data_IF_002438697086
#
_entry.id   IF_002438697086
#
_cell.length_a   1.000
_cell.length_b   1.000
_cell.length_c   1.000
_cell.angle_alpha   90.00
_cell.angle_beta   90.00
_cell.angle_gamma   90.00
#
_symmetry.space_group_name_H-M   'P 1'
#
loop_
_entity.id
_entity.type
_entity.pdbx_description
1 polymer ?
#
# COMPACT_ATOMS: atom_id res chain seq x y z
N UNK A 1 -13.02 -40.62 -71.05
CA UNK A 1 -14.77 -41.38 -70.99
C UNK A 1 -14.74 -42.36 -69.87
N UNK A 2 -15.11 -41.91 -68.89
CA UNK A 2 -15.86 -42.81 -67.58
C UNK A 2 -16.78 -41.66 -67.39
N UNK A 3 -18.72 -41.95 -67.18
CA UNK A 3 -19.22 -40.69 -66.66
C UNK A 3 -19.72 -41.79 -65.25
N UNK A 4 -20.40 -40.72 -64.33
CA UNK A 4 -21.38 -40.67 -63.88
C UNK A 4 -21.32 -41.40 -62.12
N UNK A 5 -21.89 -41.53 -61.16
CA UNK A 5 -22.97 -40.68 -61.01
C UNK A 5 -22.96 -39.69 -59.85
N UNK A 6 -24.56 -38.45 -59.92
CA UNK A 6 -24.36 -38.04 -58.73
C UNK A 6 -25.50 -38.87 -58.05
N UNK A 7 -25.93 -39.00 -56.49
CA UNK A 7 -27.22 -39.10 -56.08
C UNK A 7 -27.35 -38.47 -54.79
N UNK A 8 -27.83 -37.24 -54.62
CA UNK A 8 -28.37 -36.37 -53.48
C UNK A 8 -29.41 -37.42 -52.90
N UNK A 9 -28.89 -37.77 -51.40
CA UNK A 9 -29.77 -37.80 -50.50
C UNK A 9 -29.88 -36.53 -49.34
N UNK A 10 -30.80 -36.02 -50.44
CA UNK A 10 -31.67 -35.08 -49.26
C UNK A 10 -32.68 -35.82 -48.64
N UNK A 11 -33.33 -36.44 -47.29
CA UNK A 11 -34.42 -36.11 -47.08
C UNK A 11 -34.10 -36.68 -45.32
N UNK A 12 -34.64 -35.81 -44.53
CA UNK A 12 -35.71 -35.85 -43.32
C UNK A 12 -35.23 -35.46 -42.07
N UNK A 13 -35.63 -34.32 -42.09
CA UNK A 13 -36.30 -33.54 -40.23
C UNK A 13 -36.42 -34.95 -39.67
N UNK A 14 -35.48 -34.14 -38.20
CA UNK A 14 -36.26 -34.45 -37.15
C UNK A 14 -35.52 -34.09 -36.18
N UNK A 15 -35.79 -32.88 -34.68
CA UNK A 15 -35.41 -32.10 -33.96
C UNK A 15 -34.87 -32.84 -33.46
N UNK A 16 -33.70 -32.39 -32.37
CA UNK A 16 -33.85 -32.92 -31.30
C UNK A 16 -32.44 -32.08 -30.29
N UNK A 17 -33.26 -31.60 -29.41
CA UNK A 17 -31.90 -31.28 -28.24
C UNK A 17 -31.30 -29.93 -28.09
N UNK A 18 -32.12 -28.80 -27.43
CA UNK A 18 -31.30 -27.34 -26.82
C UNK A 18 -30.28 -27.81 -25.89
N UNK A 19 -28.81 -27.54 -26.20
CA UNK A 19 -27.96 -27.48 -24.90
C UNK A 19 -27.46 -25.50 -24.65
N UNK A 20 -27.94 -25.04 -24.14
CA UNK A 20 -28.31 -23.83 -23.15
C UNK A 20 -26.42 -23.31 -22.88
N UNK A 21 -25.98 -22.78 -23.88
CA UNK A 21 -24.43 -22.29 -23.19
C UNK A 21 -24.95 -20.88 -22.45
N UNK A 22 -25.33 -20.46 -21.20
CA UNK A 22 -25.46 -19.64 -20.78
C UNK A 22 -24.31 -19.41 -19.98
N UNK A 23 -23.45 -18.76 -21.27
CA UNK A 23 -21.57 -18.03 -20.36
C UNK A 23 -21.87 -16.98 -19.32
N UNK A 24 -22.07 -17.43 -17.92
CA UNK A 24 -22.18 -16.57 -16.88
C UNK A 24 -20.34 -15.85 -16.96
N UNK A 25 -20.19 -14.84 -17.69
CA UNK A 25 -18.78 -14.28 -17.35
C UNK A 25 -19.19 -14.26 -16.02
N UNK A 26 -19.01 -14.66 -14.58
CA UNK A 26 -18.27 -13.71 -13.83
C UNK A 26 -16.90 -12.80 -13.45
N UNK A 27 -17.28 -11.57 -13.58
CA UNK A 27 -16.05 -10.70 -13.36
C UNK A 27 -15.54 -11.25 -11.90
N UNK A 28 -14.68 -11.93 -12.09
CA UNK A 28 -13.69 -11.97 -11.11
C UNK A 28 -13.27 -10.71 -10.46
N UNK A 29 -13.45 -9.86 -9.98
CA UNK A 29 -12.71 -8.30 -9.42
C UNK A 29 -11.75 -9.27 -8.47
N UNK A 30 -10.29 -9.13 -9.16
CA UNK A 30 -9.07 -9.70 -8.28
C UNK A 30 -8.93 -8.31 -7.78
N UNK A 31 -9.33 -8.47 -6.25
CA UNK A 31 -8.76 -7.48 -5.41
C UNK A 31 -7.39 -7.49 -5.42
N UNK A 32 -6.81 -6.93 -6.16
CA UNK A 32 -5.09 -7.01 -6.29
C UNK A 32 -4.61 -6.32 -4.38
N UNK A 33 -4.14 -6.92 -3.54
CA UNK A 33 -3.60 -6.80 -2.66
C UNK A 33 -2.29 -6.07 -2.96
N UNK A 34 -2.43 -5.17 -2.65
CA UNK A 34 -0.85 -4.32 -2.61
C UNK A 34 0.24 -4.81 -2.49
N UNK A 35 0.86 -5.30 -3.82
CA UNK A 35 2.33 -6.01 -3.74
C UNK A 35 3.54 -5.53 -2.64
N UNK A 36 3.21 -5.98 -1.36
CA UNK A 36 4.19 -5.39 -0.48
C UNK A 36 5.77 -6.04 -0.88
N UNK A 37 6.31 -5.01 -1.81
CA UNK A 37 7.45 -4.64 -2.25
C UNK A 37 8.13 -4.10 -2.42
N UNK A 38 10.19 -3.98 -2.16
CA UNK A 38 10.90 -2.90 -2.30
C UNK A 38 10.11 -2.17 -3.35
N UNK A 39 10.13 -1.83 -4.67
CA UNK A 39 9.83 -1.10 -5.87
C UNK A 39 8.13 -0.44 -5.11
N UNK A 40 7.51 -0.83 -4.68
CA UNK A 40 6.09 -0.41 -4.67
C UNK A 40 5.91 0.83 -3.21
N UNK A 41 7.17 -0.13 -2.20
CA UNK A 41 7.27 0.56 -1.56
C UNK A 41 8.16 2.46 -1.52
N UNK A 42 8.94 2.01 -2.89
CA UNK A 42 9.97 2.82 -3.04
C UNK A 42 9.47 4.01 -4.11
N UNK A 43 8.13 3.66 -4.58
CA UNK A 43 7.07 4.31 -5.12
C UNK A 43 6.22 5.27 -4.62
N UNK A 44 5.73 4.11 -3.87
CA UNK A 44 5.04 5.09 -2.37
C UNK A 44 5.45 5.81 -2.09
N UNK A 45 6.50 5.71 -1.36
CA UNK A 45 7.36 6.57 -0.46
C UNK A 45 7.80 7.78 -1.16
N UNK A 46 8.38 7.97 -2.11
CA UNK A 46 8.64 9.24 -3.44
C UNK A 46 7.33 9.53 -3.68
N UNK A 47 5.88 9.05 -4.11
CA UNK A 47 4.82 10.05 -3.96
C UNK A 47 4.43 10.62 -2.38
N UNK A 48 4.66 10.01 -1.45
CA UNK A 48 4.10 10.75 -0.43
C UNK A 48 5.68 11.91 0.08
N UNK A 49 6.52 11.94 -0.26
CA UNK A 49 7.78 12.38 0.24
C UNK A 49 7.42 14.23 0.21
N UNK A 50 6.17 14.83 -0.50
CA UNK A 50 5.75 16.19 -0.56
C UNK A 50 5.33 16.53 0.82
N UNK A 51 4.39 15.82 1.13
CA UNK A 51 3.92 15.39 2.45
C UNK A 51 4.47 15.63 3.84
N UNK A 52 5.39 14.72 3.52
CA UNK A 52 6.47 14.48 4.67
C UNK A 52 7.34 15.22 4.74
N UNK A 53 7.47 16.53 4.12
CA UNK A 53 8.56 17.35 3.91
C UNK A 53 7.74 18.60 3.99
N UNK A 54 6.10 18.13 3.98
CA UNK A 54 5.49 19.99 4.40
C UNK A 54 5.44 20.52 5.14
N UNK A 55 5.17 22.10 5.74
CA UNK A 55 5.39 22.47 7.32
C UNK A 55 4.32 22.07 8.27
N UNK A 56 4.77 21.83 9.09
CA UNK A 56 3.19 21.18 10.07
C UNK A 56 3.07 22.89 10.84
N UNK A 57 1.74 23.21 10.41
CA UNK A 57 1.22 24.77 11.55
C UNK A 57 -0.33 24.34 11.96
N UNK A 58 -0.41 23.29 12.01
CA UNK A 58 -2.20 22.74 12.06
C UNK A 58 -2.17 21.32 12.92
N UNK A 59 -2.91 20.62 13.40
CA UNK A 59 -3.40 19.79 13.91
C UNK A 59 -4.04 18.80 12.29
N UNK A 60 -4.14 19.26 11.55
CA UNK A 60 -4.53 18.56 10.23
C UNK A 60 -3.32 18.29 9.29
N UNK A 61 -2.60 18.63 9.16
CA UNK A 61 -1.51 19.00 9.14
C UNK A 61 -0.13 17.60 9.65
N UNK A 62 -0.75 17.67 10.70
CA UNK A 62 0.15 16.57 11.69
C UNK A 62 -0.92 14.98 11.00
N UNK A 63 -2.27 14.78 10.94
CA UNK A 63 -3.00 14.14 10.83
C UNK A 63 -2.64 13.42 8.89
N UNK A 64 -2.10 14.24 8.57
CA UNK A 64 -1.95 13.93 7.18
C UNK A 64 -0.80 13.63 6.91
N UNK A 65 0.55 13.49 8.46
CA UNK A 65 1.62 13.22 7.86
C UNK A 65 1.39 11.92 8.22
N UNK A 66 0.51 11.55 9.55
CA UNK A 66 0.38 10.20 9.95
C UNK A 66 -0.23 9.67 9.33
N UNK A 67 -0.87 9.89 8.29
CA UNK A 67 -2.11 9.46 6.96
C UNK A 67 -0.94 9.07 5.98
N UNK A 68 0.14 9.25 5.68
CA UNK A 68 1.29 9.78 4.68
C UNK A 68 2.17 7.76 4.88
N UNK A 69 2.40 7.94 6.26
CA UNK A 69 3.31 7.04 6.72
C UNK A 69 2.32 5.64 6.94
N UNK A 70 1.27 5.79 7.18
CA UNK A 70 -0.03 4.82 6.98
C UNK A 70 0.28 4.47 5.81
N UNK A 71 0.03 5.09 4.65
CA UNK A 71 -0.17 4.29 2.97
C UNK A 71 0.97 4.08 2.69
N UNK A 72 1.81 4.32 3.03
CA UNK A 72 3.79 3.94 3.26
C UNK A 72 3.43 1.92 3.55
N UNK A 73 3.10 2.44 4.45
CA UNK A 73 3.17 0.82 5.57
C UNK A 73 2.47 -0.22 4.92
N UNK A 74 1.30 0.53 3.88
CA UNK A 74 0.04 -0.56 3.26
C UNK A 74 0.82 -1.74 2.50
N UNK A 75 1.95 -0.92 1.81
CA UNK A 75 3.16 -1.57 0.98
C UNK A 75 4.63 -1.81 1.21
N UNK A 76 4.90 -2.00 2.68
CA UNK A 76 5.75 -2.31 3.42
C UNK A 76 6.22 -3.76 3.14
N UNK A 77 7.35 -4.48 2.07
CA UNK A 77 7.97 -5.06 2.49
C UNK A 77 8.56 -6.07 3.54
N UNK A 78 8.68 -6.86 4.05
CA UNK A 78 8.87 -7.69 5.41
C UNK A 78 10.00 -7.38 6.13
N UNK A 79 11.01 -7.34 5.10
CA UNK A 79 12.57 -6.43 6.16
C UNK A 79 12.17 -5.32 6.32
N UNK A 80 11.52 -4.03 6.22
CA UNK A 80 10.76 -3.10 6.86
C UNK A 80 10.08 -2.95 7.70
N UNK A 81 9.02 -3.38 7.48
CA UNK A 81 7.41 -3.58 7.71
C UNK A 81 7.55 -3.23 9.25
N UNK A 82 7.95 -4.15 9.84
CA UNK A 82 7.85 -4.08 11.52
C UNK A 82 8.45 -2.41 11.92
N UNK A 83 9.48 -1.94 11.24
CA UNK A 83 10.30 -0.83 11.71
C UNK A 83 9.28 0.30 11.22
N UNK A 84 8.94 0.29 10.39
CA UNK A 84 8.05 1.02 9.31
C UNK A 84 6.81 1.03 10.45
N UNK A 85 6.16 0.02 10.92
CA UNK A 85 4.95 0.35 11.99
C UNK A 85 5.41 0.82 13.36
N UNK A 86 6.51 0.74 13.98
CA UNK A 86 6.93 1.58 14.75
C UNK A 86 6.93 2.58 15.10
N UNK A 87 7.54 3.30 13.69
CA UNK A 87 7.53 4.82 13.09
C UNK A 87 6.33 5.49 13.00
N UNK A 88 5.58 4.26 12.68
CA UNK A 88 3.62 5.21 12.22
C UNK A 88 2.89 5.19 13.66
N UNK A 89 3.35 3.92 14.45
CA UNK A 89 2.62 4.33 16.01
C UNK A 89 3.49 5.34 16.40
N UNK A 90 4.39 5.78 16.70
CA UNK A 90 5.02 6.82 17.47
C UNK A 90 4.28 7.82 16.92
N UNK A 91 4.46 8.02 15.14
CA UNK A 91 3.68 9.39 14.93
C UNK A 91 2.12 9.62 15.33
N UNK A 92 1.63 8.46 15.26
CA UNK A 92 0.10 8.67 15.76
C UNK A 92 -0.11 8.94 17.26
N UNK A 93 0.64 8.51 17.95
CA UNK A 93 0.43 8.53 19.68
C UNK A 93 1.09 10.27 19.24
N UNK A 94 2.45 10.45 19.11
CA UNK A 94 2.77 12.16 19.10
C UNK A 94 1.34 13.04 18.18
N UNK A 95 0.97 12.69 17.44
CA UNK A 95 -0.18 12.90 16.98
C UNK A 95 -0.82 13.49 18.02
N UNK A 96 -1.30 12.92 19.13
CA UNK A 96 -2.99 13.39 19.68
C UNK A 96 -2.48 13.41 21.45
N UNK A 97 -1.23 14.04 21.64
CA UNK A 97 -0.79 13.90 22.97
C UNK A 97 -1.13 15.64 23.15
N UNK A 98 -1.66 15.12 24.75
CA UNK A 98 -2.24 16.27 25.44
C UNK A 98 -0.74 16.79 26.03
N UNK A 99 -0.24 18.04 25.71
CA UNK A 99 0.88 18.34 26.28
C UNK A 99 0.83 19.21 27.52
N UNK A 100 -0.22 19.07 28.06
CA UNK A 100 -0.75 19.63 29.59
C UNK A 100 -0.50 19.02 30.61
N UNK A 101 -0.53 17.42 29.57
CA UNK A 101 -0.82 15.99 30.72
C UNK A 101 0.72 15.45 30.67
N UNK A 102 1.45 15.68 31.77
CA UNK A 102 3.02 15.20 32.35
C UNK A 102 2.98 13.83 31.72
N UNK A 103 1.79 12.83 32.05
CA UNK A 103 1.68 11.30 31.94
C UNK A 103 1.83 11.13 30.71
N UNK A 104 1.16 12.09 29.84
CA UNK A 104 0.50 11.72 28.38
C UNK A 104 2.02 11.88 27.42
N UNK A 105 2.78 12.80 27.74
CA UNK A 105 4.13 13.57 27.73
C UNK A 105 5.20 12.63 27.79
N UNK A 106 5.69 11.56 29.23
CA UNK A 106 6.14 10.73 29.70
C UNK A 106 5.60 9.36 28.59
N UNK A 107 5.00 9.20 28.46
CA UNK A 107 4.20 7.97 27.63
C UNK A 107 4.53 8.21 25.78
N UNK A 108 4.68 9.51 25.36
CA UNK A 108 5.35 9.58 23.93
C UNK A 108 6.55 9.46 24.14
N UNK A 109 7.43 10.14 25.09
CA UNK A 109 8.61 10.42 25.44
C UNK A 109 9.66 8.65 25.40
N UNK A 110 8.82 7.57 26.51
CA UNK A 110 9.39 6.51 26.32
C UNK A 110 8.92 5.65 25.26
N UNK A 111 7.87 5.55 24.53
CA UNK A 111 7.48 4.98 23.33
C UNK A 111 8.82 5.66 21.85
N UNK A 112 8.91 7.19 22.01
CA UNK A 112 9.92 7.59 20.83
C UNK A 112 11.50 6.89 21.21
N UNK A 113 12.03 6.48 22.73
CA UNK A 113 12.63 5.68 23.03
C UNK A 113 12.94 4.23 22.57
N UNK A 114 11.68 3.64 22.63
CA UNK A 114 11.77 2.37 22.50
C UNK A 114 11.41 2.39 20.93
N UNK A 115 11.12 3.21 20.25
CA UNK A 115 11.15 3.09 18.69
C UNK A 115 12.15 3.79 17.98
N UNK A 116 13.81 4.14 18.27
CA UNK A 116 14.40 5.19 17.99
C UNK A 116 14.82 3.72 17.09
N UNK A 117 15.39 3.15 17.77
CA UNK A 117 16.04 1.64 16.84
C UNK A 117 15.38 0.89 15.37
N UNK A 118 14.30 1.00 15.55
CA UNK A 118 13.28 0.91 14.53
C UNK A 118 13.38 1.83 13.83
N UNK A 119 13.10 3.26 14.01
CA UNK A 119 13.61 4.29 13.17
C UNK A 119 14.43 4.38 12.53
N UNK A 120 15.68 3.94 12.80
CA UNK A 120 17.15 4.32 12.57
C UNK A 120 17.53 2.60 11.86
N UNK A 121 16.70 2.06 11.84
CA UNK A 121 16.72 0.49 10.84
C UNK A 121 15.77 1.06 9.48
N UNK A 122 14.56 1.64 9.81
CA UNK A 122 13.97 2.38 8.55
C UNK A 122 14.32 3.44 7.73
N UNK A 123 14.91 4.03 8.34
CA UNK A 123 15.86 5.02 7.43
C UNK A 123 17.29 4.64 7.20
N UNK A 124 17.96 3.78 7.66
CA UNK A 124 18.88 2.94 6.49
C UNK A 124 18.72 2.06 5.44
N UNK A 125 17.22 1.71 5.91
CA UNK A 125 16.50 0.73 4.64
C UNK A 125 16.00 1.74 3.32
N UNK A 126 15.54 2.56 3.70
CA UNK A 126 15.02 3.22 2.79
C UNK A 126 16.23 4.41 1.74
N UNK A 127 17.38 4.34 2.81
CA UNK A 127 18.70 5.37 2.08
C UNK A 127 19.10 4.27 1.11
N UNK A 128 19.38 2.90 1.65
CA UNK A 128 19.79 2.01 1.07
C UNK A 128 19.34 1.42 -0.07
N UNK A 129 17.97 1.36 -0.01
CA UNK A 129 16.51 0.47 -1.09
C UNK A 129 16.18 1.58 -2.58
N UNK A 130 16.04 3.02 -1.78
CA UNK A 130 14.60 3.95 -2.00
C UNK A 130 15.89 5.20 -2.55
N UNK A 131 16.71 5.03 -2.09
CA UNK A 131 18.11 6.53 -2.10
C UNK A 131 16.99 7.47 -1.51
N UNK A 132 15.87 7.70 -0.67
CA UNK A 132 15.83 8.29 0.26
C UNK A 132 16.04 8.35 1.54
N UNK A 133 16.28 9.95 2.12
CA UNK A 133 16.30 9.98 3.17
C UNK A 133 15.63 10.79 4.36
N UNK A 134 14.68 9.97 5.08
CA UNK A 134 14.13 10.24 5.60
C UNK A 134 14.09 10.64 7.11
N UNK A 135 14.92 10.43 7.27
CA UNK A 135 15.56 11.19 8.98
C UNK A 135 15.04 12.58 9.09
N UNK A 136 15.49 13.15 7.63
CA UNK A 136 15.27 14.63 8.09
C UNK A 136 15.03 15.41 9.23
N UNK A 137 16.07 15.87 9.29
CA UNK A 137 16.17 16.76 10.51
C UNK A 137 15.28 18.03 10.34
N UNK A 138 14.36 18.21 10.30
CA UNK A 138 13.52 19.41 10.37
C UNK A 138 14.34 20.34 11.58
N UNK A 139 14.32 21.46 10.65
CA UNK A 139 15.06 22.76 11.79
C UNK A 139 13.97 22.93 12.51
N UNK A 140 14.43 22.52 14.40
CA UNK A 140 13.34 22.77 14.98
C UNK A 140 12.70 24.08 14.58
N UNK A 141 11.59 24.23 14.86
CA UNK A 141 10.88 25.61 15.00
C UNK A 141 11.99 26.80 15.61
N UNK A 142 12.31 27.62 15.16
CA UNK A 142 12.42 28.78 15.65
C UNK A 142 11.72 29.91 15.73
#
# INVERSE_FOLDING_TARGET
MKKSPQHLHVWRRSAFVAISCAIFMASASSCSEPKRTGTQFCRQLAKEMSQINAPIASQNDIDLLVASYERIGEVAPLDVAKDWEALTALLAEAAHINTGNITDVEAVTKHAYESNTAAQRAFKWTLDTCAVDISGSRPASQ
#
